data_IF_149652196527
#
_entry.id   IF_149652196527
#
_cell.length_a   1.000
_cell.length_b   1.000
_cell.length_c   1.000
_cell.angle_alpha   90.00
_cell.angle_beta   90.00
_cell.angle_gamma   90.00
#
_symmetry.space_group_name_H-M   'P 1'
#
loop_
_entity.id
_entity.type
_entity.pdbx_description
1 polymer ?
#
# COMPACT_ATOMS: atom_id res chain seq x y z
N UNK A 1 -22.13 16.39 -9.28
CA UNK A 1 -20.73 16.40 -8.92
C UNK A 1 -20.62 15.12 -8.43
N UNK A 2 -19.53 14.11 -9.14
CA UNK A 2 -19.04 13.02 -9.62
C UNK A 2 -18.07 12.96 -8.43
N UNK A 3 -18.10 11.50 -7.86
CA UNK A 3 -17.45 11.56 -6.64
C UNK A 3 -16.08 10.79 -7.21
N UNK A 4 -14.86 11.23 -6.37
CA UNK A 4 -13.64 10.29 -7.19
C UNK A 4 -12.90 10.14 -5.65
N UNK A 5 -12.67 8.29 -5.72
CA UNK A 5 -12.34 7.79 -4.61
C UNK A 5 -10.80 7.80 -4.61
N UNK A 6 -9.44 8.36 -4.00
CA UNK A 6 -8.12 8.73 -3.59
C UNK A 6 -8.09 7.29 -3.50
N UNK A 7 -6.97 6.85 -3.84
CA UNK A 7 -6.12 5.15 -3.41
C UNK A 7 -4.62 5.64 -3.63
N UNK A 8 -3.98 5.25 -2.37
CA UNK A 8 -2.45 4.74 -2.29
C UNK A 8 -2.13 3.95 -2.41
N UNK A 9 -1.58 2.35 -3.20
CA UNK A 9 -1.76 1.14 -3.27
C UNK A 9 0.05 1.32 -3.51
N UNK A 10 0.44 1.03 -2.78
CA UNK A 10 1.81 -0.11 -2.91
C UNK A 10 1.67 -1.50 -2.65
N UNK A 11 1.69 -2.26 -3.79
CA UNK A 11 1.57 -3.43 -3.59
C UNK A 11 2.66 -4.75 -4.00
N UNK A 12 3.50 -4.50 -2.52
CA UNK A 12 4.22 -5.69 -2.26
C UNK A 12 5.23 -6.49 -3.65
N UNK A 13 6.30 -5.88 -3.08
CA UNK A 13 7.00 -7.03 -2.36
C UNK A 13 8.81 -6.92 -2.39
N UNK A 14 9.22 -6.34 -0.82
CA UNK A 14 10.51 -6.53 -0.72
C UNK A 14 10.91 -7.99 -0.60
N UNK A 15 12.23 -8.11 -1.43
CA UNK A 15 13.10 -9.18 -1.45
C UNK A 15 14.33 -9.02 -2.24
N UNK A 16 15.17 -8.57 -1.18
CA UNK A 16 16.75 -8.41 -1.76
C UNK A 16 17.67 -9.19 -0.19
N UNK A 17 17.56 -9.98 0.26
CA UNK A 17 19.08 -10.47 1.08
C UNK A 17 19.47 -11.59 0.16
N UNK A 18 20.85 -11.28 0.24
CA UNK A 18 21.99 -12.33 -0.91
C UNK A 18 22.13 -11.76 -2.46
N UNK A 19 23.10 -11.32 -2.57
CA UNK A 19 24.24 -11.30 -3.78
C UNK A 19 24.76 -10.38 -4.02
N UNK A 20 25.11 -9.06 -3.09
CA UNK A 20 26.24 -8.10 -3.35
C UNK A 20 27.15 -8.27 -2.61
N UNK A 21 28.56 -9.12 -2.46
CA UNK A 21 29.69 -8.95 -1.67
C UNK A 21 29.89 -7.76 -1.98
N UNK A 22 30.28 -6.89 -1.13
CA UNK A 22 31.35 -5.87 -1.58
C UNK A 22 31.56 -5.42 -3.24
N UNK A 23 30.56 -4.95 -3.77
CA UNK A 23 31.21 -3.95 -4.96
C UNK A 23 30.14 -2.27 -4.62
N UNK A 24 31.21 -1.50 -5.08
CA UNK A 24 30.93 -0.48 -5.05
C UNK A 24 29.48 -0.04 -5.46
N UNK A 25 28.61 1.27 -5.36
CA UNK A 25 26.91 0.90 -6.11
C UNK A 25 27.68 2.16 -7.59
N UNK A 26 27.09 1.04 -8.52
CA UNK A 26 27.41 1.54 -10.09
C UNK A 26 27.60 2.42 -10.73
N UNK A 27 26.16 3.86 -10.22
CA UNK A 27 26.13 4.98 -10.57
C UNK A 27 27.32 5.60 -10.70
N UNK A 28 28.60 5.21 -9.50
CA UNK A 28 29.85 6.31 -9.73
C UNK A 28 30.86 5.36 -10.41
N UNK A 29 30.65 4.40 -11.56
CA UNK A 29 31.65 4.09 -12.94
C UNK A 29 31.55 4.62 -13.86
N UNK A 30 32.39 4.96 -14.28
CA UNK A 30 32.38 5.62 -16.04
C UNK A 30 32.01 4.59 -16.78
N UNK A 31 32.09 5.12 -18.07
CA UNK A 31 31.94 4.12 -19.32
C UNK A 31 32.51 2.95 -19.36
N UNK A 32 34.48 3.19 -19.32
CA UNK A 32 35.14 2.32 -19.97
C UNK A 32 35.22 1.61 -18.52
N UNK A 33 35.01 1.54 -16.79
CA UNK A 33 35.04 1.48 -16.26
C UNK A 33 33.44 -0.21 -16.04
N UNK A 34 32.93 -0.01 -16.45
CA UNK A 34 31.33 -0.69 -16.88
C UNK A 34 31.96 -1.78 -17.91
N UNK A 35 32.72 -1.81 -18.85
CA UNK A 35 33.11 -2.40 -19.91
C UNK A 35 34.06 -3.50 -19.51
N UNK A 36 34.78 -3.19 -18.53
CA UNK A 36 35.63 -4.09 -17.61
C UNK A 36 34.90 -4.75 -16.22
N UNK A 37 34.10 -4.91 -16.14
CA UNK A 37 33.03 -5.76 -15.40
C UNK A 37 33.06 -7.54 -15.88
N UNK A 38 33.64 -8.37 -14.93
CA UNK A 38 33.35 -9.70 -15.47
C UNK A 38 32.37 -10.02 -15.67
N UNK A 39 32.13 -11.09 -16.65
CA UNK A 39 31.21 -11.44 -17.03
C UNK A 39 30.18 -12.16 -15.92
N UNK A 40 29.26 -11.77 -15.62
CA UNK A 40 28.66 -12.81 -14.49
C UNK A 40 28.68 -14.28 -14.95
N UNK A 41 28.83 -14.94 -13.96
CA UNK A 41 29.08 -16.59 -13.64
C UNK A 41 27.97 -16.81 -14.24
N UNK A 42 28.26 -18.33 -14.89
CA UNK A 42 26.94 -18.57 -16.03
C UNK A 42 26.24 -20.16 -15.13
N UNK A 43 26.41 -19.43 -13.84
CA UNK A 43 25.39 -20.06 -12.70
C UNK A 43 25.06 -19.25 -11.86
N UNK A 44 24.16 -18.41 -12.45
CA UNK A 44 22.99 -17.97 -11.23
C UNK A 44 22.14 -19.06 -11.41
N UNK A 45 21.85 -20.31 -9.89
CA UNK A 45 21.45 -21.11 -9.66
C UNK A 45 19.60 -20.63 -10.08
N UNK A 46 19.16 -21.37 -10.48
CA UNK A 46 17.84 -21.05 -10.52
C UNK A 46 16.75 -20.57 -9.42
N UNK A 47 16.77 -19.45 -8.87
CA UNK A 47 16.17 -18.71 -7.67
C UNK A 47 15.51 -19.87 -7.62
N UNK A 48 15.27 -20.64 -5.97
CA UNK A 48 14.52 -21.34 -5.39
C UNK A 48 12.91 -20.53 -4.92
N UNK A 49 11.83 -20.47 -6.10
CA UNK A 49 10.84 -19.31 -6.22
C UNK A 49 9.62 -19.99 -5.41
N UNK A 50 9.98 -20.15 -4.04
CA UNK A 50 9.41 -20.52 -3.12
C UNK A 50 7.79 -19.45 -2.91
N UNK A 51 8.40 -17.83 -3.07
CA UNK A 51 7.55 -17.22 -3.25
C UNK A 51 6.71 -16.84 -4.80
N UNK A 52 7.55 -16.85 -5.55
CA UNK A 52 7.19 -17.05 -7.18
C UNK A 52 6.61 -19.09 -7.54
N UNK A 53 5.26 -18.94 -6.56
CA UNK A 53 4.40 -20.19 -7.40
C UNK A 53 3.72 -19.23 -8.58
N UNK A 54 4.72 -19.27 -9.56
CA UNK A 54 4.23 -19.19 -10.56
C UNK A 54 3.92 -20.88 -11.34
N UNK A 55 2.59 -21.17 -10.70
CA UNK A 55 1.72 -21.87 -11.62
C UNK A 55 1.95 -21.47 -13.07
N UNK A 56 2.23 -21.85 -13.84
CA UNK A 56 2.38 -21.64 -15.58
C UNK A 56 1.59 -20.32 -15.42
N UNK A 57 2.14 -19.18 -16.30
CA UNK A 57 0.74 -18.15 -16.70
C UNK A 57 -0.11 -18.89 -18.02
N UNK A 58 -1.21 -19.37 -17.52
CA UNK A 58 -2.25 -19.33 -18.74
C UNK A 58 -3.26 -17.57 -18.72
N UNK A 59 -2.89 -16.80 -19.59
CA UNK A 59 -3.74 -15.74 -20.25
C UNK A 59 -4.88 -16.21 -20.09
N UNK A 60 -5.68 -15.20 -19.18
CA UNK A 60 -6.98 -15.81 -19.72
C UNK A 60 -7.52 -15.22 -21.16
N UNK A 61 -8.79 -16.31 -21.94
CA UNK A 61 -9.28 -15.62 -23.00
C UNK A 61 -9.83 -14.74 -22.82
N UNK A 62 -9.81 -14.05 -23.58
CA UNK A 62 -10.85 -12.55 -23.25
C UNK A 62 -11.87 -12.55 -23.24
N UNK A 63 -12.86 -13.69 -23.51
CA UNK A 63 -14.23 -13.56 -23.25
C UNK A 63 -14.07 -13.83 -21.33
N UNK A 64 -13.27 -14.55 -21.04
CA UNK A 64 -13.21 -14.23 -19.51
C UNK A 64 -13.03 -12.97 -18.90
N UNK A 65 -12.06 -12.32 -19.37
CA UNK A 65 -11.82 -10.98 -19.36
C UNK A 65 -12.59 -9.92 -19.59
N UNK A 66 -13.62 -10.22 -20.03
CA UNK A 66 -14.62 -9.22 -20.43
C UNK A 66 -15.93 -9.73 -19.67
N UNK A 67 -16.11 -11.25 -19.50
CA UNK A 67 -16.87 -11.13 -18.17
C UNK A 67 -16.86 -11.08 -16.78
N UNK A 68 -15.28 -11.06 -16.57
CA UNK A 68 -14.89 -10.49 -14.99
C UNK A 68 -15.28 -9.28 -14.81
N UNK A 69 -14.97 -8.49 -16.51
CA UNK A 69 -14.61 -6.40 -16.29
C UNK A 69 -16.56 -6.55 -16.37
N UNK A 70 -16.95 -7.16 -17.27
CA UNK A 70 -18.82 -6.79 -16.94
C UNK A 70 -19.34 -7.31 -15.31
N UNK A 71 -18.71 -8.19 -14.49
CA UNK A 71 -19.19 -8.60 -13.26
C UNK A 71 -18.52 -7.95 -12.23
N UNK A 72 -17.27 -7.18 -12.74
CA UNK A 72 -16.97 -6.18 -11.43
C UNK A 72 -17.89 -4.66 -11.84
N UNK A 73 -17.94 -4.02 -13.02
CA UNK A 73 -18.74 -2.92 -13.33
C UNK A 73 -20.27 -3.00 -13.00
N UNK A 74 -21.00 -4.48 -12.64
CA UNK A 74 -22.15 -4.38 -12.14
C UNK A 74 -22.01 -4.23 -10.46
N UNK A 75 -20.85 -5.27 -10.26
CA UNK A 75 -20.94 -4.91 -8.47
C UNK A 75 -20.41 -3.59 -8.57
N UNK A 76 -19.74 -3.20 -8.98
CA UNK A 76 -19.74 -1.35 -8.65
C UNK A 76 -20.57 -0.61 -8.73
N UNK A 77 -21.82 -0.79 -9.54
CA UNK A 77 -23.33 0.45 -9.72
C UNK A 77 -24.10 -0.85 -8.38
N UNK A 78 -24.04 -1.99 -8.10
CA UNK A 78 -25.28 -2.32 -7.28
C UNK A 78 -24.42 -2.82 -6.19
N UNK A 79 -23.39 -2.81 -5.46
CA UNK A 79 -22.95 -3.31 -4.22
C UNK A 79 -22.01 -2.64 -3.23
N UNK A 80 -21.03 -1.68 -4.70
CA UNK A 80 -20.23 -0.83 -4.23
C UNK A 80 -20.70 0.14 -2.91
N UNK A 81 -20.39 0.28 -2.00
CA UNK A 81 -21.00 1.69 -1.07
C UNK A 81 -20.85 2.91 -1.59
N UNK A 82 -21.64 3.49 -1.30
CA UNK A 82 -21.89 5.10 -1.67
C UNK A 82 -22.17 6.10 -0.26
N UNK A 83 -20.22 6.89 -0.18
CA UNK A 83 -20.59 7.57 1.23
C UNK A 83 -21.68 7.92 1.35
N UNK A 84 -22.77 8.21 2.11
CA UNK A 84 -24.04 8.35 2.92
C UNK A 84 -23.74 9.90 3.02
N UNK A 85 -24.92 10.69 2.64
CA UNK A 85 -25.08 12.12 2.53
C UNK A 85 -26.32 12.72 3.05
N UNK A 86 -25.75 13.64 4.28
CA UNK A 86 -24.40 14.14 4.82
C UNK A 86 -23.47 13.50 5.22
N UNK A 87 -22.08 13.70 4.76
CA UNK A 87 -21.06 12.63 5.97
C UNK A 87 -20.91 13.48 6.87
N UNK A 88 -20.40 13.32 7.76
CA UNK A 88 -19.48 13.61 8.69
C UNK A 88 -17.98 13.25 8.44
N UNK A 89 -17.21 14.03 8.29
CA UNK A 89 -15.71 13.47 8.22
C UNK A 89 -14.92 13.82 9.73
N UNK A 90 -14.32 12.84 10.73
CA UNK A 90 -13.68 13.88 11.45
C UNK A 90 -12.47 14.65 10.74
N UNK A 91 -11.76 14.66 9.78
CA UNK A 91 -10.58 15.52 9.21
C UNK A 91 -10.94 15.78 7.74
N UNK A 92 -10.88 16.77 7.30
CA UNK A 92 -10.48 17.17 5.80
C UNK A 92 -9.86 15.98 5.20
N UNK A 93 -8.73 15.90 5.96
CA UNK A 93 -7.47 15.71 5.52
C UNK A 93 -7.08 14.05 6.49
N UNK A 94 -6.16 13.14 6.28
CA UNK A 94 -5.47 12.25 7.08
C UNK A 94 -4.59 11.18 6.28
N UNK A 95 -3.85 10.56 6.93
CA UNK A 95 -3.10 9.08 6.19
C UNK A 95 -3.70 8.29 7.01
N UNK A 96 -3.77 7.81 5.99
CA UNK A 96 -4.02 5.76 6.34
C UNK A 96 -2.93 5.05 6.13
N UNK A 97 -2.23 3.95 7.13
CA UNK A 97 -1.31 2.81 7.29
C UNK A 97 -2.25 1.43 7.29
N UNK A 98 -1.64 0.44 6.80
CA UNK A 98 -1.74 -0.51 7.51
C UNK A 98 -1.35 -1.78 7.87
N UNK A 99 -1.26 -2.28 9.07
CA UNK A 99 -0.39 -3.22 9.67
C UNK A 99 -0.58 -4.62 10.43
N UNK A 100 -0.22 -5.43 10.23
CA UNK A 100 -0.86 -7.10 11.02
C UNK A 100 -0.55 -7.18 12.41
N UNK A 101 -0.54 -6.34 13.14
CA UNK A 101 -0.09 -6.23 14.08
C UNK A 101 1.80 -6.23 14.76
N UNK A 102 2.05 -6.75 15.97
CA UNK A 102 2.90 -6.16 16.18
C UNK A 102 4.20 -6.85 15.49
N UNK A 103 4.52 -7.48 14.59
CA UNK A 103 5.24 -7.51 13.74
C UNK A 103 5.61 -6.59 13.02
N UNK A 104 4.74 -5.42 12.62
CA UNK A 104 5.21 -4.40 12.29
C UNK A 104 5.18 -3.19 13.22
N UNK A 105 5.36 -3.21 14.26
CA UNK A 105 5.50 -1.87 14.89
C UNK A 105 6.86 -1.80 14.74
N UNK A 106 8.12 -1.83 14.30
CA UNK A 106 9.12 -1.48 14.16
C UNK A 106 9.22 -0.55 12.79
N UNK A 107 8.71 -0.90 11.98
CA UNK A 107 8.55 -0.22 10.45
C UNK A 107 7.43 0.51 10.61
N UNK A 108 6.02 0.38 11.52
CA UNK A 108 5.16 1.45 12.14
C UNK A 108 5.94 2.87 13.03
N UNK A 109 7.29 2.65 13.62
CA UNK A 109 7.54 3.24 14.52
C UNK A 109 9.08 4.18 13.53
N UNK A 110 9.51 3.44 12.66
CA UNK A 110 9.84 4.47 11.84
C UNK A 110 9.49 5.18 11.21
N UNK A 111 8.46 5.11 10.34
CA UNK A 111 7.68 5.51 9.33
C UNK A 111 6.70 6.86 9.94
N UNK A 112 6.36 6.64 11.15
CA UNK A 112 5.38 7.41 11.76
C UNK A 112 6.02 8.37 12.80
N UNK A 113 7.39 8.35 12.97
CA UNK A 113 8.27 9.26 13.91
C UNK A 113 8.65 10.21 12.85
N UNK A 114 8.91 9.38 11.33
CA UNK A 114 9.83 10.50 10.42
C UNK A 114 8.95 11.08 9.73
N UNK A 115 7.16 10.32 9.85
CA UNK A 115 6.32 11.99 9.48
C UNK A 115 6.03 13.14 10.02
N UNK A 116 6.09 12.42 11.43
CA UNK A 116 5.77 13.87 13.03
C UNK A 116 7.28 14.72 12.59
N UNK A 117 8.62 14.12 12.29
CA UNK A 117 10.25 15.16 12.00
C UNK A 117 9.72 15.72 11.27
N UNK A 118 9.19 14.94 10.08
CA UNK A 118 8.65 15.98 9.08
C UNK A 118 7.64 17.40 8.98
N UNK A 119 7.42 17.32 9.97
CA UNK A 119 5.99 18.15 10.79
C UNK A 119 4.88 18.22 10.40
N UNK A 120 4.77 16.52 9.74
CA UNK A 120 2.98 16.11 8.97
C UNK A 120 2.33 16.80 10.70
N UNK A 121 1.44 17.01 10.52
CA UNK A 121 0.37 17.48 11.33
C UNK A 121 -1.03 16.77 10.95
N UNK A 122 -1.08 15.81 10.27
CA UNK A 122 -1.86 15.41 9.65
C UNK A 122 -2.97 14.19 10.24
N UNK A 123 -3.81 14.01 11.13
CA UNK A 123 -4.51 12.98 11.77
C UNK A 123 -3.89 11.45 11.39
N UNK A 124 -4.18 10.39 11.58
CA UNK A 124 -3.22 9.20 11.16
C UNK A 124 -3.92 7.79 11.59
N UNK A 125 -4.55 7.25 11.08
CA UNK A 125 -5.68 5.93 11.27
C UNK A 125 -4.25 5.08 10.94
N UNK A 126 -4.29 3.71 11.52
CA UNK A 126 -3.70 2.28 11.71
C UNK A 126 -4.86 1.43 11.19
N UNK A 127 -4.96 0.60 10.14
CA UNK A 127 -5.85 -0.15 9.97
C UNK A 127 -5.14 -1.73 10.20
N UNK A 128 -5.94 -2.43 10.73
CA UNK A 128 -5.63 -3.43 11.36
C UNK A 128 -6.89 -4.53 10.89
N UNK A 129 -6.85 -6.04 10.77
CA UNK A 129 -7.74 -6.85 11.33
C UNK A 129 -8.27 -7.22 12.57
N UNK A 130 -9.24 -7.48 13.01
CA UNK A 130 -9.36 -7.53 14.87
C UNK A 130 -8.59 -8.86 15.29
N UNK A 131 -8.28 -9.59 14.70
CA UNK A 131 -7.47 -10.74 15.34
C UNK A 131 -6.29 -10.07 15.42
N UNK A 132 -5.61 -9.26 14.45
CA UNK A 132 -4.22 -8.47 14.45
C UNK A 132 -4.39 -7.49 15.62
N UNK A 133 -4.97 -7.13 16.02
CA UNK A 133 -5.30 -6.38 16.98
C UNK A 133 -5.09 -6.44 18.08
N UNK A 134 -4.01 -7.06 19.01
CA UNK A 134 -3.54 -7.11 20.19
C UNK A 134 -3.18 -6.20 21.22
N UNK A 135 -3.77 -6.19 22.58
CA UNK A 135 -3.69 -4.67 23.44
C UNK A 135 -2.01 -4.39 23.17
N UNK A 136 -1.05 -5.23 22.44
CA UNK A 136 0.40 -4.99 22.79
C UNK A 136 0.93 -3.77 21.66
N UNK A 137 0.05 -4.48 20.70
CA UNK A 137 -0.06 -3.73 19.42
C UNK A 137 -0.60 -2.20 19.27
N UNK A 138 -1.62 -2.07 20.14
CA UNK A 138 -2.42 -0.79 20.56
C UNK A 138 -1.56 0.38 21.13
N UNK A 139 -1.02 -0.83 22.35
CA UNK A 139 0.19 -0.06 23.00
C UNK A 139 1.31 0.61 22.64
N UNK A 140 1.52 -0.61 21.63
CA UNK A 140 2.89 -0.10 20.64
C UNK A 140 2.63 0.89 19.91
N UNK A 141 1.81 1.24 19.44
CA UNK A 141 1.04 2.22 18.66
C UNK A 141 0.84 3.70 19.38
N UNK A 142 0.14 3.64 20.29
CA UNK A 142 0.07 4.71 21.22
C UNK A 142 1.22 5.20 21.34
N UNK A 143 2.04 4.18 21.84
CA UNK A 143 3.58 4.87 22.43
C UNK A 143 4.21 5.35 21.55
N UNK A 144 4.27 5.33 19.90
CA UNK A 144 4.73 6.10 19.11
C UNK A 144 4.03 7.72 19.26
N UNK A 145 2.58 7.62 19.16
CA UNK A 145 2.22 8.90 19.11
C UNK A 145 0.46 8.54 19.21
N UNK A 146 -0.08 9.15 20.53
CA UNK A 146 -1.04 9.02 21.53
C UNK A 146 -2.32 9.03 20.22
N UNK A 147 -1.71 9.96 19.59
CA UNK A 147 -2.59 10.46 18.58
C UNK A 147 -3.55 9.68 17.82
N UNK A 148 -2.38 8.71 17.32
CA UNK A 148 -2.91 7.72 16.14
C UNK A 148 -4.25 6.62 16.63
N UNK A 149 -4.85 6.72 15.96
CA UNK A 149 -5.88 5.97 15.94
C UNK A 149 -6.09 4.31 15.32
N UNK A 150 -6.26 2.97 16.07
CA UNK A 150 -6.13 2.22 15.32
C UNK A 150 -7.57 1.78 14.55
N UNK A 151 -8.00 1.18 13.87
CA UNK A 151 -9.28 0.90 13.10
C UNK A 151 -9.18 -0.74 12.53
N UNK A 152 -10.06 -1.36 12.81
CA UNK A 152 -10.65 -2.94 12.29
C UNK A 152 -11.35 -2.88 10.87
N UNK A 153 -10.68 -3.36 9.98
CA UNK A 153 -11.64 -3.73 8.75
C UNK A 153 -12.86 -4.60 8.75
N UNK A 154 -13.14 -5.05 9.69
CA UNK A 154 -14.06 -6.12 9.64
C UNK A 154 -15.12 -5.22 11.12
N UNK A 155 -14.78 -4.45 11.73
CA UNK A 155 -15.70 -3.89 12.60
C UNK A 155 -17.30 -3.75 11.42
N UNK A 156 -18.86 -3.93 11.72
CA UNK A 156 -19.25 -3.94 11.30
C UNK A 156 -20.39 -3.00 10.85
N UNK A 157 -19.55 -1.80 11.93
CA UNK A 157 -20.21 -0.44 11.70
C UNK A 157 -19.70 0.24 10.32
N UNK A 158 -18.75 -0.18 9.65
CA UNK A 158 -17.78 0.46 8.51
C UNK A 158 -18.45 0.47 7.77
N UNK A 159 -18.95 1.16 6.28
CA UNK A 159 -19.37 1.16 5.11
C UNK A 159 -19.25 -0.23 4.40
N UNK A 160 -18.22 -0.64 4.29
CA UNK A 160 -16.85 -1.69 3.86
C UNK A 160 -16.82 -2.80 4.74
N UNK A 161 -17.56 -3.72 5.61
CA UNK A 161 -16.57 -4.42 6.18
C UNK A 161 -16.03 -5.73 5.77
N UNK A 162 -14.97 -6.31 5.91
CA UNK A 162 -14.32 -6.60 4.95
C UNK A 162 -13.50 -8.33 6.46
N UNK A 163 -13.61 -8.99 5.98
CA UNK A 163 -13.08 -10.57 6.96
C UNK A 163 -11.60 -10.00 6.61
N UNK A 164 -10.51 -10.83 7.63
CA UNK A 164 -9.14 -11.13 7.11
C UNK A 164 -9.23 -12.11 6.06
N UNK A 165 -9.44 -13.49 6.39
CA UNK A 165 -9.89 -14.61 5.11
C UNK A 165 -8.62 -15.25 5.46
N UNK A 166 -9.02 -16.50 5.40
CA UNK A 166 -7.70 -17.58 5.61
C UNK A 166 -6.46 -17.55 4.56
N UNK A 167 -7.12 -17.30 3.34
CA UNK A 167 -5.96 -17.57 2.48
C UNK A 167 -5.53 -16.33 1.79
N UNK A 168 -6.36 -15.09 1.83
CA UNK A 168 -4.99 -13.60 1.55
C UNK A 168 -4.34 -13.57 2.47
N UNK A 169 -3.37 -12.60 2.04
CA UNK A 169 -2.30 -11.92 2.65
C UNK A 169 -2.88 -10.91 3.97
N UNK A 170 -3.92 -10.29 3.75
CA UNK A 170 -4.51 -9.03 4.03
C UNK A 170 -4.34 -7.82 3.71
N UNK A 171 -3.79 -7.72 2.39
CA UNK A 171 -3.70 -6.49 1.32
C UNK A 171 -4.85 -6.03 0.83
N UNK A 172 -6.21 -6.68 1.27
CA UNK A 172 -7.14 -6.01 0.91
C UNK A 172 -8.12 -4.98 1.68
N UNK A 173 -7.36 -5.32 2.63
CA UNK A 173 -7.76 -4.23 4.23
C UNK A 173 -7.32 -2.63 3.67
N UNK A 174 -6.92 -2.56 2.61
CA UNK A 174 -6.33 -1.17 2.29
C UNK A 174 -7.04 -0.28 1.03
N UNK A 175 -8.07 -1.52 0.81
CA UNK A 175 -9.69 -1.07 0.37
C UNK A 175 -10.53 -0.72 1.14
N UNK A 176 -10.40 -1.36 2.33
CA UNK A 176 -11.35 -0.66 3.17
C UNK A 176 -11.27 0.56 4.09
N UNK A 177 -9.88 0.37 4.27
CA UNK A 177 -9.25 1.87 4.82
C UNK A 177 -9.54 2.53 4.20
N UNK A 178 -9.34 2.90 3.09
CA UNK A 178 -9.69 4.05 1.75
C UNK A 178 -11.25 4.32 2.05
N UNK A 179 -12.09 3.49 2.03
CA UNK A 179 -13.32 3.74 1.98
C UNK A 179 -14.13 3.85 3.27
N UNK A 180 -13.25 3.45 4.31
CA UNK A 180 -14.05 3.41 5.59
C UNK A 180 -13.48 4.61 6.47
N UNK A 181 -12.32 5.34 6.23
CA UNK A 181 -11.37 6.13 6.63
C UNK A 181 -12.36 7.10 6.89
N UNK A 182 -12.45 7.99 8.56
CA UNK A 182 -12.96 9.09 8.81
C UNK A 182 -12.79 10.85 7.74
N UNK A 183 -11.80 10.01 7.05
CA UNK A 183 -11.34 11.24 5.68
C UNK A 183 -11.83 11.68 4.56
N UNK A 184 -12.20 13.30 4.34
CA UNK A 184 -12.56 12.82 3.23
C UNK A 184 -11.66 12.93 2.00
N UNK A 185 -10.38 13.56 2.46
CA UNK A 185 -9.60 13.12 1.30
C UNK A 185 -8.01 12.17 1.89
N UNK A 186 -7.72 10.86 1.38
CA UNK A 186 -6.59 10.24 1.99
C UNK A 186 -5.28 9.99 1.46
N UNK A 187 -4.26 9.83 1.93
CA UNK A 187 -3.33 9.46 1.87
C UNK A 187 -2.86 8.28 2.72
N UNK A 188 -2.78 7.10 1.25
CA UNK A 188 -2.13 5.70 1.74
C UNK A 188 -0.81 5.78 2.01
N UNK A 189 -0.14 4.85 2.92
CA UNK A 189 0.89 4.67 2.59
C UNK A 189 1.13 3.12 3.23
N UNK A 190 2.21 2.53 2.95
CA UNK A 190 2.74 1.48 3.32
C UNK A 190 3.45 1.60 4.42
N UNK A 191 3.43 0.73 5.80
CA UNK A 191 4.26 0.67 6.94
C UNK A 191 5.55 1.13 6.85
N UNK A 192 6.42 0.94 5.51
CA UNK A 192 7.57 0.98 5.10
C UNK A 192 7.98 2.01 4.06
N UNK A 193 6.95 3.14 4.42
CA UNK A 193 6.78 3.90 3.35
C UNK A 193 7.62 4.80 4.04
N UNK A 194 8.71 5.68 4.29
CA UNK A 194 9.41 6.61 4.56
C UNK A 194 9.50 8.35 3.99
N UNK A 195 9.03 9.29 4.77
CA UNK A 195 8.94 10.46 4.20
C UNK A 195 10.23 11.21 4.25
N UNK A 196 10.74 11.46 3.27
CA UNK A 196 11.90 12.67 2.79
C UNK A 196 11.87 13.66 3.35
N UNK A 197 9.98 14.16 3.54
CA UNK A 197 10.13 16.05 3.41
C UNK A 197 8.58 15.57 3.89
N UNK A 198 7.87 16.88 3.85
CA UNK A 198 6.61 16.78 4.52
C UNK A 198 5.65 16.68 3.77
N UNK A 199 4.92 15.26 3.85
CA UNK A 199 4.05 15.13 2.58
C UNK A 199 2.91 15.53 2.63
N UNK A 200 2.29 16.77 3.38
CA UNK A 200 1.21 17.36 3.26
C UNK A 200 0.60 18.19 2.29
N UNK A 201 1.78 18.30 1.62
CA UNK A 201 2.40 19.25 -0.01
C UNK A 201 1.89 18.55 -1.10
N UNK A 202 1.17 17.04 -0.66
CA UNK A 202 1.06 16.39 -1.97
C UNK A 202 -0.20 16.70 -2.60
N UNK A 203 -1.26 16.76 -1.66
CA UNK A 203 -2.43 17.63 -1.42
C UNK A 203 -2.59 19.12 -2.10
N UNK A 204 -1.59 19.28 -2.79
CA UNK A 204 -1.37 20.66 -2.92
C UNK A 204 -0.81 20.54 -4.47
N UNK A 205 -0.41 19.46 -4.96
CA UNK A 205 0.10 19.33 -6.44
C UNK A 205 -1.10 19.31 -7.21
N UNK A 206 -0.24 20.02 -8.45
CA UNK A 206 -1.63 20.28 -9.67
C UNK A 206 -2.01 19.25 -9.77
N UNK A 207 -1.77 18.03 -10.17
CA UNK A 207 -2.01 16.77 -10.70
C UNK A 207 -3.07 16.16 -9.74
N UNK A 208 -3.08 16.41 -8.15
CA UNK A 208 -3.90 15.68 -7.44
C UNK A 208 -5.00 16.78 -7.37
N UNK A 209 -4.53 17.83 -7.56
CA UNK A 209 -6.07 19.22 -7.60
C UNK A 209 -6.77 18.81 -8.83
N UNK A 210 -6.08 18.06 -9.87
CA UNK A 210 -6.87 17.96 -11.22
C UNK A 210 -7.23 16.91 -11.64
N UNK A 211 -6.64 15.76 -10.80
CA UNK A 211 -7.16 14.25 -10.74
C UNK A 211 -8.00 14.04 -10.29
N UNK A 212 -8.01 14.20 -8.64
CA UNK A 212 -8.55 13.85 -7.58
C UNK A 212 -7.85 12.90 -6.93
N UNK A 213 -6.63 12.52 -7.52
CA UNK A 213 -5.98 10.80 -6.96
C UNK A 213 -4.63 11.65 -7.95
N UNK A 214 -3.52 10.73 -7.23
CA UNK A 214 -2.19 10.53 -7.40
C UNK A 214 -1.60 9.22 -6.92
N UNK A 215 -1.15 8.27 -7.99
CA UNK A 215 -0.62 7.13 -7.41
C UNK A 215 0.83 6.90 -7.99
N UNK A 216 1.99 6.47 -7.07
CA UNK A 216 3.12 5.97 -7.78
C UNK A 216 2.76 4.00 -8.39
N UNK A 217 4.06 4.57 -9.74
CA UNK A 217 4.09 3.31 -10.30
C UNK A 217 4.99 2.36 -9.58
N UNK A 218 4.78 1.45 -9.46
CA UNK A 218 5.47 0.50 -8.66
C UNK A 218 7.09 0.29 -9.73
N UNK A 219 8.31 -0.16 -9.04
CA UNK A 219 9.18 -0.16 -9.53
C UNK A 219 9.62 -1.48 -10.79
N UNK A 220 8.42 -2.59 -10.41
CA UNK A 220 8.39 -3.56 -11.53
C UNK A 220 7.20 -3.32 -11.97
N UNK A 221 7.46 -3.27 -13.70
CA UNK A 221 6.26 -3.47 -14.72
C UNK A 221 5.70 -4.96 -14.79
N UNK A 222 4.69 -4.98 -14.62
CA UNK A 222 3.65 -6.28 -14.63
C UNK A 222 3.78 -6.42 -16.12
N UNK A 223 4.31 -7.42 -16.42
CA UNK A 223 4.25 -7.89 -18.42
C UNK A 223 3.20 -7.48 -18.90
N UNK A 224 3.13 -6.57 -20.15
CA UNK A 224 2.55 -6.28 -20.79
C UNK A 224 0.93 -7.03 -21.10
N UNK A 225 0.96 -8.34 -21.14
CA UNK A 225 0.09 -9.62 -21.08
C UNK A 225 -0.76 -9.97 -19.78
N UNK A 226 -0.49 -9.10 -18.65
CA UNK A 226 -0.98 -9.62 -17.99
C UNK A 226 -1.64 -7.72 -17.26
N UNK A 227 -2.32 -7.05 -17.74
CA UNK A 227 -3.22 -5.93 -17.90
C UNK A 227 -4.01 -6.10 -16.68
#
# INVERSE_FOLDING_TARGET
>A
MTWSASFFLNLESSTTAGCWSDAHPPWKLTPSQRASLPAPPPQCATVDTHNARFRTYEAWPPSKVDAQRAAWREWMKTKFPSIPTPTVFSSPRGVITYARGEPDLPSLHATLTLLRRRNCSLPIEVWTFEQERTAAFEEGVARIDPRIIVRTADDPTNLMPISRGTDMRGYHVKVAAVVNSGFREVMGLDVDVFAVGNPERLFEMEQYRKMGAVFWPDYWKTQSANP
#
